data_IF_544850178874
#
_entry.id   IF_544850178874
#
_cell.length_a   1.000
_cell.length_b   1.000
_cell.length_c   1.000
_cell.angle_alpha   90.00
_cell.angle_beta   90.00
_cell.angle_gamma   90.00
#
_symmetry.space_group_name_H-M   'P 1'
#
loop_
_entity.id
_entity.type
_entity.pdbx_description
1 polymer ?
#
# COMPACT_ATOMS: atom_id res chain seq x y z
N UNK A 1 53.54 10.27 2.03
CA UNK A 1 52.82 9.05 1.69
C UNK A 1 51.60 8.74 2.86
N UNK A 2 52.57 8.50 4.13
CA UNK A 2 51.72 7.95 5.21
C UNK A 2 49.90 8.53 5.50
N UNK A 3 49.61 9.40 5.15
CA UNK A 3 48.13 9.85 5.35
C UNK A 3 46.91 9.55 4.33
N UNK A 4 47.96 9.12 2.66
CA UNK A 4 46.60 9.12 2.21
C UNK A 4 46.10 7.57 2.01
N UNK A 5 47.01 6.58 2.59
CA UNK A 5 46.76 5.18 2.91
C UNK A 5 46.00 5.01 3.33
N UNK A 6 45.51 5.68 4.77
CA UNK A 6 44.81 6.10 5.77
C UNK A 6 43.48 6.27 5.51
N UNK A 7 43.15 7.05 4.84
CA UNK A 7 42.02 7.20 3.97
C UNK A 7 41.32 6.23 2.93
N UNK A 8 42.16 5.48 2.34
CA UNK A 8 42.05 4.56 1.69
C UNK A 8 41.28 3.28 2.33
N UNK A 9 42.06 2.84 3.31
CA UNK A 9 41.73 1.59 4.33
C UNK A 9 40.36 2.20 5.04
N UNK A 10 40.19 3.71 5.54
CA UNK A 10 38.61 4.08 5.75
C UNK A 10 37.56 3.48 5.11
N UNK A 11 37.70 4.18 3.78
CA UNK A 11 37.06 4.18 2.62
C UNK A 11 36.76 2.74 2.70
N UNK A 12 37.49 1.67 2.33
CA UNK A 12 37.32 0.05 2.21
C UNK A 12 36.48 -0.26 3.26
N UNK A 13 36.31 -0.28 4.94
CA UNK A 13 35.81 -0.50 5.52
C UNK A 13 34.55 -0.05 5.43
N UNK A 14 34.02 1.35 5.63
CA UNK A 14 32.65 1.74 5.35
C UNK A 14 32.07 1.09 4.00
N UNK A 15 33.06 0.70 2.69
CA UNK A 15 32.18 0.22 1.65
C UNK A 15 31.92 -1.62 2.21
N UNK A 16 32.62 -1.98 2.66
CA UNK A 16 32.45 -3.45 3.03
C UNK A 16 31.19 -3.90 4.22
N UNK A 17 31.40 -2.76 5.25
CA UNK A 17 30.67 -2.87 6.48
C UNK A 17 28.53 -2.55 5.73
N UNK A 18 28.51 -1.49 4.36
CA UNK A 18 27.48 -1.75 3.23
C UNK A 18 27.02 -2.50 3.11
N UNK A 19 27.80 -3.44 1.99
CA UNK A 19 27.68 -4.22 1.59
C UNK A 19 27.14 -5.49 2.51
N UNK A 20 28.17 -5.85 3.82
CA UNK A 20 27.24 -6.70 4.52
C UNK A 20 25.75 -6.35 5.10
N UNK A 21 25.59 -4.89 5.13
CA UNK A 21 23.90 -4.32 5.95
C UNK A 21 23.67 -5.04 4.79
N UNK A 22 23.78 -4.72 3.14
CA UNK A 22 22.66 -5.01 2.61
C UNK A 22 23.20 -6.72 2.29
N UNK A 23 23.65 -6.90 2.32
CA UNK A 23 23.40 -8.58 2.03
C UNK A 23 22.80 -9.67 2.96
N UNK A 24 22.83 -9.08 4.43
CA UNK A 24 22.28 -9.72 5.61
C UNK A 24 20.67 -8.77 5.28
N UNK A 25 20.39 -7.78 5.07
CA UNK A 25 19.36 -7.10 4.75
C UNK A 25 18.41 -7.78 3.66
N UNK A 26 19.19 -8.19 2.49
CA UNK A 26 18.69 -9.22 1.02
C UNK A 26 18.05 -10.48 2.11
N UNK A 27 19.19 -11.09 2.74
CA UNK A 27 18.96 -12.61 3.49
C UNK A 27 17.39 -12.28 4.40
N UNK A 28 17.51 -11.19 5.24
CA UNK A 28 16.03 -10.93 5.94
C UNK A 28 14.99 -11.40 5.15
N UNK A 29 14.72 -10.68 3.94
CA UNK A 29 13.89 -10.36 3.10
C UNK A 29 13.56 -11.41 2.22
N UNK A 30 14.77 -12.44 2.02
CA UNK A 30 14.29 -13.43 1.15
C UNK A 30 13.59 -14.94 2.39
N UNK A 31 13.92 -14.76 3.93
CA UNK A 31 13.40 -15.31 4.85
C UNK A 31 12.18 -14.76 5.02
N UNK A 32 11.99 -13.76 4.93
CA UNK A 32 10.57 -13.09 4.95
C UNK A 32 9.74 -13.66 3.57
N UNK A 33 9.79 -13.50 2.71
CA UNK A 33 9.42 -14.18 1.50
C UNK A 33 9.09 -15.50 1.55
N UNK A 34 10.33 -16.71 1.97
CA UNK A 34 10.12 -17.46 2.47
C UNK A 34 9.03 -18.14 3.50
N UNK A 35 8.71 -17.27 4.24
CA UNK A 35 8.05 -17.57 5.25
C UNK A 35 6.34 -17.06 4.94
N UNK A 36 6.36 -16.02 4.82
CA UNK A 36 4.88 -15.81 3.83
C UNK A 36 4.27 -16.71 2.66
N UNK A 37 5.41 -17.18 1.75
CA UNK A 37 5.22 -18.19 0.57
C UNK A 37 4.25 -19.53 1.74
N UNK A 38 4.91 -19.70 2.36
CA UNK A 38 4.59 -21.09 3.58
C UNK A 38 3.15 -20.32 4.13
N UNK A 39 3.13 -19.60 4.79
CA UNK A 39 2.32 -18.96 5.52
C UNK A 39 0.88 -18.72 4.45
N UNK A 40 0.88 -18.20 2.96
CA UNK A 40 0.07 -18.07 2.18
C UNK A 40 0.01 -19.65 1.81
N UNK A 41 0.41 -20.76 1.54
CA UNK A 41 0.23 -21.91 1.50
C UNK A 41 -0.25 -23.21 2.29
N UNK A 42 -0.05 -22.66 3.63
CA UNK A 42 -0.22 -23.33 4.99
C UNK A 42 -1.94 -23.70 5.14
N UNK A 43 -1.96 -24.15 5.86
CA UNK A 43 -3.64 -24.49 6.43
C UNK A 43 -4.27 -23.35 6.91
N UNK A 44 -5.62 -22.76 6.51
CA UNK A 44 -6.59 -21.71 7.05
C UNK A 44 -5.97 -21.84 8.88
N UNK A 45 -5.68 -20.69 9.22
CA UNK A 45 -5.82 -20.44 10.58
C UNK A 45 -6.91 -20.77 11.44
N UNK A 46 -7.27 -20.69 12.73
CA UNK A 46 -8.08 -21.18 13.65
C UNK A 46 -9.01 -20.12 13.64
N UNK A 47 -8.42 -18.35 13.29
CA UNK A 47 -9.10 -17.22 13.31
C UNK A 47 -9.93 -17.11 12.33
N UNK A 48 -8.88 -17.42 11.25
CA UNK A 48 -9.33 -17.86 9.64
C UNK A 48 -10.69 -18.50 9.34
N UNK A 49 -10.91 -19.61 10.04
CA UNK A 49 -11.70 -20.66 9.88
C UNK A 49 -13.23 -20.08 11.03
N UNK A 50 -12.63 -19.60 11.90
CA UNK A 50 -14.20 -18.85 12.48
C UNK A 50 -14.26 -17.74 11.93
N UNK A 51 -14.16 -16.60 11.54
CA UNK A 51 -14.53 -15.91 10.66
C UNK A 51 -15.22 -16.24 9.41
N UNK A 52 -14.32 -16.72 8.70
CA UNK A 52 -15.31 -17.70 7.34
C UNK A 52 -16.44 -18.24 7.87
N UNK A 53 -16.77 -19.07 9.19
CA UNK A 53 -17.32 -19.17 9.23
C UNK A 53 -18.90 -18.57 10.04
N UNK A 54 -18.44 -17.65 10.39
CA UNK A 54 -19.16 -16.55 10.55
C UNK A 54 -19.81 -15.96 9.12
N UNK A 55 -19.00 -15.45 7.97
CA UNK A 55 -19.07 -15.29 6.75
C UNK A 55 -20.35 -16.12 6.32
N UNK A 56 -20.00 -17.32 6.27
CA UNK A 56 -20.86 -18.45 5.66
C UNK A 56 -22.33 -18.54 6.59
N UNK A 57 -22.90 -18.48 8.00
CA UNK A 57 -23.74 -18.12 8.35
C UNK A 57 -24.66 -16.85 7.76
N UNK A 58 -24.07 -16.10 7.35
CA UNK A 58 -24.37 -14.91 6.77
C UNK A 58 -24.74 -14.80 5.28
N UNK A 59 -25.06 -16.10 4.44
CA UNK A 59 -24.93 -16.55 3.23
C UNK A 59 -23.80 -15.69 2.35
N UNK A 60 -22.62 -15.37 2.86
CA UNK A 60 -21.86 -15.23 2.25
C UNK A 60 -20.53 -16.31 1.08
N UNK A 61 -20.30 -16.26 0.12
CA UNK A 61 -20.05 -17.38 -0.59
C UNK A 61 -18.53 -16.98 -0.96
N UNK A 62 -17.78 -17.74 -2.23
CA UNK A 62 -16.59 -17.38 -2.92
C UNK A 62 -16.97 -17.85 -4.62
N UNK A 63 -16.94 -16.92 -5.82
CA UNK A 63 -17.05 -17.76 -6.65
C UNK A 63 -16.46 -18.88 -7.18
N UNK A 64 -16.97 -19.76 -8.33
CA UNK A 64 -16.57 -20.89 -8.91
C UNK A 64 -14.78 -20.69 -8.95
N UNK A 65 -14.09 -21.39 -8.65
CA UNK A 65 -12.43 -21.53 -8.55
C UNK A 65 -11.84 -19.98 -8.36
N UNK A 66 -12.42 -19.60 -7.31
CA UNK A 66 -11.87 -18.79 -6.09
C UNK A 66 -11.47 -19.34 -4.92
N UNK A 67 -10.00 -18.91 -4.42
CA UNK A 67 -9.92 -19.58 -3.05
C UNK A 67 -11.03 -19.55 -2.16
N UNK A 68 -10.86 -20.56 -0.97
CA UNK A 68 -11.96 -20.39 -0.42
C UNK A 68 -11.83 -19.14 1.02
N UNK A 69 -13.08 -18.74 1.42
CA UNK A 69 -13.24 -17.94 2.42
C UNK A 69 -12.19 -17.78 3.07
N UNK A 70 -11.85 -19.31 3.90
CA UNK A 70 -10.75 -19.57 5.02
C UNK A 70 -9.46 -18.84 4.21
N UNK A 71 -9.61 -19.75 3.52
CA UNK A 71 -7.77 -19.05 2.63
C UNK A 71 -7.53 -17.34 2.49
N UNK A 72 -8.67 -16.95 1.94
CA UNK A 72 -8.85 -15.31 1.38
C UNK A 72 -8.59 -14.56 2.74
N UNK A 73 -9.61 -14.85 3.79
CA UNK A 73 -9.03 -14.49 5.13
C UNK A 73 -7.34 -14.78 5.54
N UNK A 74 -7.16 -15.56 5.77
CA UNK A 74 -5.61 -16.49 5.72
C UNK A 74 -4.82 -15.67 5.62
N UNK A 75 -4.33 -14.96 3.72
CA UNK A 75 -4.16 -14.28 2.95
C UNK A 75 -3.70 -13.08 3.44
N UNK A 76 -5.20 -12.51 3.85
CA UNK A 76 -5.25 -11.03 4.19
C UNK A 76 -5.45 -10.80 5.21
N UNK A 77 -4.33 -11.59 6.61
CA UNK A 77 -3.97 -11.25 7.46
C UNK A 77 -2.22 -11.31 7.42
N UNK A 78 -1.66 -12.88 6.73
CA UNK A 78 -0.42 -12.12 6.36
C UNK A 78 0.12 -10.75 5.92
N UNK A 79 -0.33 -10.40 4.98
CA UNK A 79 -0.60 -9.33 4.25
C UNK A 79 -0.87 -7.82 5.07
N UNK A 80 -1.94 -7.94 6.24
CA UNK A 80 -2.17 -7.16 7.03
C UNK A 80 -1.29 -7.16 8.17
N UNK A 81 -0.50 -7.75 8.49
CA UNK A 81 1.02 -8.09 9.62
C UNK A 81 2.33 -7.56 8.58
N UNK A 82 2.28 -7.93 7.66
CA UNK A 82 3.66 -7.57 7.32
C UNK A 82 4.02 -6.16 7.35
N UNK A 83 5.17 -6.12 7.71
CA UNK A 83 5.79 -5.06 8.20
C UNK A 83 7.02 -4.65 7.39
N UNK A 84 7.28 -3.33 7.20
CA UNK A 84 8.77 -2.66 6.45
C UNK A 84 8.82 -1.61 7.59
N UNK A 85 10.61 -1.40 7.25
CA UNK A 85 11.09 -0.31 7.65
C UNK A 85 10.85 1.23 6.68
N UNK A 86 10.21 2.20 8.15
CA UNK A 86 10.55 3.48 6.92
C UNK A 86 11.59 4.19 7.10
N UNK A 87 12.14 5.41 6.41
CA UNK A 87 13.27 6.27 6.43
C UNK A 87 13.88 6.42 7.28
N UNK A 88 13.12 6.26 8.75
CA UNK A 88 13.65 6.75 10.10
C UNK A 88 14.34 4.70 10.73
N UNK A 89 13.69 3.82 9.97
CA UNK A 89 14.27 2.57 10.75
C UNK A 89 12.93 2.22 11.55
N UNK A 90 11.79 3.04 11.54
CA UNK A 90 10.77 2.35 12.49
C UNK A 90 9.94 1.50 11.26
N UNK A 91 9.53 0.22 12.26
CA UNK A 91 8.57 -0.91 12.06
C UNK A 91 7.21 -0.13 11.58
N UNK A 92 6.66 0.21 10.21
CA UNK A 92 5.01 0.29 10.07
C UNK A 92 4.92 -1.43 8.86
N UNK A 93 3.60 -0.66 8.69
CA UNK A 93 2.71 -1.71 7.96
C UNK A 93 3.26 -1.61 6.64
N UNK A 94 3.45 -2.50 5.88
CA UNK A 94 3.65 -2.80 4.34
C UNK A 94 2.80 -2.41 3.45
N UNK A 95 1.59 -2.72 3.96
CA UNK A 95 0.18 -2.63 3.11
C UNK A 95 -0.58 -1.55 3.64
N UNK A 96 -1.36 -1.13 2.90
CA UNK A 96 -2.83 -0.41 3.21
C UNK A 96 -3.66 -1.41 2.82
N UNK A 97 -4.92 -1.65 3.48
CA UNK A 97 -6.22 -2.39 3.00
C UNK A 97 -6.89 -1.25 3.23
N UNK A 98 -7.90 -2.10 2.36
CA UNK A 98 -9.45 -1.15 1.83
C UNK A 98 -10.66 -1.98 1.37
N UNK A 99 -11.54 -1.93 2.38
CA UNK A 99 -12.35 -2.84 2.26
C UNK A 99 -13.61 -1.85 1.79
N UNK A 100 -14.51 -2.41 0.12
CA UNK A 100 -15.43 -1.73 0.03
C UNK A 100 -16.67 -2.81 -0.54
N UNK A 101 -18.48 -3.21 -0.15
CA UNK A 101 -19.26 -3.85 0.23
C UNK A 101 -20.37 -2.66 -1.09
N UNK A 102 -20.99 -3.40 -2.15
CA UNK A 102 -21.85 -2.86 -3.45
C UNK A 102 -22.91 -3.85 -3.23
N UNK A 103 -24.06 -3.46 -3.60
CA UNK A 103 -25.10 -4.33 -4.01
C UNK A 103 -25.43 -3.63 -5.69
N UNK A 104 -25.35 -5.25 -6.67
CA UNK A 104 -25.60 -4.52 -7.92
C UNK A 104 -26.59 -5.65 -8.44
N UNK A 105 -27.34 -6.10 -9.61
CA UNK A 105 -28.17 -6.82 -9.96
C UNK A 105 -27.67 -8.24 -10.63
N UNK A 106 -26.18 -8.17 -10.91
CA UNK A 106 -25.22 -8.90 -11.41
C UNK A 106 -24.51 -9.30 -9.90
N UNK A 107 -23.47 -10.46 -9.92
CA UNK A 107 -22.22 -10.63 -9.32
C UNK A 107 -20.83 -9.41 -10.52
N UNK A 108 -20.63 -9.49 -11.19
CA UNK A 108 -20.11 -9.14 -11.99
C UNK A 108 -20.51 -7.32 -11.52
N UNK A 109 -21.30 -6.91 -11.79
CA UNK A 109 -21.49 -5.37 -11.58
C UNK A 109 -21.06 -4.94 -10.52
N UNK A 110 -21.43 -6.02 -9.33
CA UNK A 110 -21.49 -5.72 -8.08
C UNK A 110 -19.65 -5.69 -7.59
N UNK A 111 -19.01 -6.76 -8.16
CA UNK A 111 -17.33 -6.72 -7.75
C UNK A 111 -16.67 -4.95 -8.40
N UNK A 112 -16.95 -5.08 -9.83
CA UNK A 112 -16.61 -3.71 -10.76
C UNK A 112 -16.83 -2.81 -9.68
N UNK A 113 -18.10 -2.24 -9.29
CA UNK A 113 -18.38 -1.33 -8.08
C UNK A 113 -17.88 -1.24 -6.94
N UNK A 114 -17.75 -2.48 -6.39
CA UNK A 114 -17.26 -2.52 -5.09
C UNK A 114 -15.61 -2.09 -4.95
N UNK A 115 -14.69 -2.95 -6.20
CA UNK A 115 -13.49 -2.46 -6.09
C UNK A 115 -13.45 -0.97 -6.69
N UNK A 116 -14.22 -0.67 -8.11
CA UNK A 116 -14.37 1.29 -8.16
C UNK A 116 -14.17 1.96 -6.77
N UNK A 117 -15.49 1.18 -5.81
CA UNK A 117 -15.42 2.12 -4.78
C UNK A 117 -14.41 2.42 -3.70
N UNK A 118 -13.82 1.22 -3.62
CA UNK A 118 -12.36 1.07 -2.62
C UNK A 118 -11.36 2.05 -3.64
N UNK A 119 -10.93 1.96 -4.64
CA UNK A 119 -9.88 2.97 -4.80
C UNK A 119 -10.42 4.50 -5.13
N UNK A 120 -11.78 4.68 -5.58
CA UNK A 120 -12.10 5.67 -5.03
C UNK A 120 -11.89 6.73 -3.74
N UNK A 121 -12.46 5.56 -2.57
CA UNK A 121 -12.57 6.30 -1.15
C UNK A 121 -10.27 5.95 -0.90
N UNK A 122 -9.87 5.21 -0.90
CA UNK A 122 -8.33 5.44 -0.69
C UNK A 122 -8.16 6.59 -1.57
N UNK A 123 -8.18 6.26 -2.79
CA UNK A 123 -7.88 7.52 -3.50
C UNK A 123 -8.15 8.99 -2.86
N UNK A 124 -9.52 8.83 -2.23
CA UNK A 124 -10.12 10.35 -1.91
C UNK A 124 -8.96 10.69 -0.41
N UNK A 125 -8.55 9.79 0.35
CA UNK A 125 -7.83 9.65 1.58
C UNK A 125 -6.05 10.10 1.52
N UNK A 126 -5.90 9.63 0.23
CA UNK A 126 -4.45 9.48 -0.27
C UNK A 126 -4.47 11.20 -0.84
N UNK A 127 -5.39 11.80 -1.31
CA UNK A 127 -5.40 13.25 -1.93
C UNK A 127 -5.48 14.10 -0.97
N UNK A 128 -6.10 13.89 -0.03
CA UNK A 128 -6.39 14.63 1.19
C UNK A 128 -5.24 14.68 1.88
N UNK A 129 -4.42 13.91 1.94
CA UNK A 129 -3.15 13.82 2.60
C UNK A 129 -1.94 14.65 1.99
N UNK A 130 -2.28 14.23 1.22
CA UNK A 130 -1.23 14.66 0.15
C UNK A 130 -1.18 16.18 -0.38
N UNK A 131 -2.54 16.70 -0.18
CA UNK A 131 -2.29 18.32 -0.02
C UNK A 131 -1.88 19.30 1.69
N UNK A 132 -2.56 18.17 2.42
CA UNK A 132 -2.24 18.31 4.00
C UNK A 132 -0.42 18.51 3.92
N UNK A 133 -0.12 17.62 3.70
CA UNK A 133 1.62 17.39 3.53
C UNK A 133 2.52 18.31 2.61
N UNK A 134 1.73 19.15 1.52
CA UNK A 134 2.37 19.98 0.89
C UNK A 134 2.19 21.38 1.69
N UNK A 135 1.43 21.69 2.27
CA UNK A 135 1.09 22.63 2.61
C UNK A 135 1.77 22.67 4.17
N UNK A 136 1.50 21.62 4.85
CA UNK A 136 2.90 21.89 5.73
C UNK A 136 4.09 22.09 5.90
N UNK A 137 4.79 21.47 3.86
CA UNK A 137 6.04 21.84 3.96
C UNK A 137 5.95 23.84 3.49
N UNK A 138 5.29 23.84 2.67
CA UNK A 138 5.07 24.92 2.71
C UNK A 138 5.45 25.99 3.79
N UNK A 139 4.40 25.81 4.81
CA UNK A 139 4.46 26.41 6.61
C UNK A 139 5.61 26.62 7.01
N UNK A 140 6.28 25.27 6.90
CA UNK A 140 7.76 24.93 7.59
C UNK A 140 9.09 26.04 7.26
N UNK A 141 8.87 25.99 5.65
CA UNK A 141 10.13 26.75 4.98
C UNK A 141 9.91 28.16 5.02
N UNK A 142 9.03 28.64 5.72
CA UNK A 142 8.50 30.49 5.93
C UNK A 142 8.42 31.05 4.26
N UNK A 143 8.80 30.52 3.15
CA UNK A 143 8.63 30.81 2.28
C UNK A 143 8.26 29.73 0.99
N UNK A 144 7.94 29.06 0.29
CA UNK A 144 7.45 28.81 -1.07
C UNK A 144 8.30 27.99 -1.64
N UNK A 145 8.74 26.72 -0.80
CA UNK A 145 9.71 26.42 -2.03
C UNK A 145 8.90 25.24 -2.82
N UNK A 146 7.61 25.08 -2.64
CA UNK A 146 6.42 24.45 -3.92
C UNK A 146 5.52 26.05 -3.37
N UNK A 147 5.50 26.49 -4.82
CA UNK A 147 4.80 27.79 -4.26
C UNK A 147 3.13 27.65 -4.45
N UNK A 148 2.05 28.43 -4.61
CA UNK A 148 0.90 28.49 -4.56
C UNK A 148 0.53 27.89 -5.84
N UNK A 149 1.03 28.29 -7.04
CA UNK A 149 0.79 27.57 -8.21
C UNK A 149 1.49 26.15 -8.20
N UNK A 150 2.38 25.35 -7.47
CA UNK A 150 2.34 24.25 -7.41
C UNK A 150 1.06 23.55 -6.62
N UNK A 151 0.41 23.92 -5.75
CA UNK A 151 -0.51 23.37 -4.69
C UNK A 151 -1.89 23.36 -5.96
N UNK A 152 -1.84 24.42 -6.41
CA UNK A 152 -3.36 25.04 -7.65
C UNK A 152 -2.76 23.75 -8.05
N UNK A 153 -1.71 23.39 -9.35
CA UNK A 153 -1.63 22.90 -10.13
C UNK A 153 -1.82 21.02 -9.54
N UNK A 154 -1.19 20.75 -8.30
CA UNK A 154 -1.44 19.62 -7.51
C UNK A 154 -3.07 19.11 -7.42
N UNK A 155 -3.68 20.22 -6.75
CA UNK A 155 -5.43 20.69 -6.88
C UNK A 155 -5.59 19.63 -7.94
N UNK A 156 -5.53 20.14 -9.20
CA UNK A 156 -6.30 20.48 -10.73
C UNK A 156 -6.04 18.55 -11.46
N UNK A 157 -4.88 18.26 -10.80
CA UNK A 157 -4.23 16.75 -11.26
C UNK A 157 -3.90 15.82 -10.08
N UNK A 158 -4.33 16.04 -8.99
CA UNK A 158 -4.31 15.09 -8.14
C UNK A 158 -4.96 13.95 -7.52
N UNK A 159 -5.95 13.85 -8.58
CA UNK A 159 -7.39 12.95 -8.83
C UNK A 159 -6.28 11.86 -10.29
N UNK A 160 -5.69 12.28 -11.01
CA UNK A 160 -5.12 11.46 -12.34
C UNK A 160 -3.96 10.72 -11.42
N UNK A 161 -2.88 11.55 -10.86
CA UNK A 161 -1.94 11.12 -10.35
C UNK A 161 -2.26 10.41 -9.04
N UNK A 162 -3.11 10.49 -8.09
CA UNK A 162 -3.52 9.10 -7.05
C UNK A 162 -3.95 8.13 -7.79
N UNK A 163 -5.65 8.31 -8.96
CA UNK A 163 -6.06 7.43 -9.62
C UNK A 163 -4.49 6.55 -10.32
N UNK A 164 -3.53 7.14 -11.14
CA UNK A 164 -2.62 6.11 -11.43
C UNK A 164 -1.75 5.54 -10.31
N UNK A 165 -1.66 5.88 -9.35
CA UNK A 165 -0.60 5.43 -8.72
C UNK A 165 -1.37 4.31 -7.87
N UNK A 166 -2.78 4.21 -7.97
CA UNK A 166 -3.49 3.32 -7.34
C UNK A 166 -3.78 1.57 -8.42
N UNK A 167 -3.36 1.74 -9.14
CA UNK A 167 -3.56 0.64 -10.67
C UNK A 167 -2.75 -0.75 -9.40
N UNK A 168 -2.06 -0.51 -9.49
CA UNK A 168 -1.50 -1.98 -8.67
C UNK A 168 -2.09 -2.65 -7.32
N UNK A 169 -3.50 -2.83 -7.67
CA UNK A 169 -4.04 -3.49 -5.89
C UNK A 169 -3.95 -5.26 -6.25
N UNK A 170 -3.88 -5.77 -5.01
CA UNK A 170 -4.10 -7.03 -5.03
C UNK A 170 -5.51 -7.16 -4.54
N UNK A 171 -5.91 -7.99 -4.75
CA UNK A 171 -7.34 -8.49 -4.13
C UNK A 171 -6.77 -9.52 -3.23
N UNK A 172 -7.45 -9.48 -2.00
CA UNK A 172 -7.12 -9.77 -0.59
C UNK A 172 -8.60 -10.99 -0.37
N UNK A 173 -9.21 -10.32 -0.52
CA UNK A 173 -11.04 -10.62 0.03
C UNK A 173 -11.53 -10.28 -1.23
N UNK A 174 -12.57 -11.45 -1.76
CA UNK A 174 -14.00 -11.16 -2.80
C UNK A 174 -14.83 -12.55 -2.19
N UNK A 175 -15.78 -11.81 -1.74
CA UNK A 175 -16.91 -12.47 -1.32
C UNK A 175 -17.84 -11.92 -1.96
N UNK A 176 -19.20 -12.75 -2.01
CA UNK A 176 -20.66 -12.62 -2.41
C UNK A 176 -21.81 -13.03 -1.94
N UNK A 177 -23.09 -12.63 -1.71
CA UNK A 177 -23.91 -13.03 -1.06
C UNK A 177 -24.92 -12.59 -2.25
N UNK A 178 -25.99 -13.75 -2.00
CA UNK A 178 -27.38 -13.27 -3.01
C UNK A 178 -28.40 -12.79 -1.67
N UNK A 179 -29.01 -11.70 -2.20
CA UNK A 179 -29.93 -10.89 -1.06
C UNK A 179 -31.35 -11.71 -1.76
N UNK A 180 -32.43 -11.17 -0.86
CA UNK A 180 -34.30 -11.39 -1.09
C UNK A 180 -34.49 -11.15 -2.16
N UNK A 181 -34.29 -9.69 -2.74
CA UNK A 181 -34.38 -9.51 -3.70
C UNK A 181 -33.73 -9.69 -5.18
N UNK A 182 -33.09 -10.95 -4.94
CA UNK A 182 -32.55 -11.64 -5.94
C UNK A 182 -30.64 -10.98 -6.41
N UNK A 183 -30.68 -9.53 -5.84
CA UNK A 183 -29.42 -8.52 -6.21
C UNK A 183 -28.31 -9.57 -5.46
N UNK A 184 -26.99 -9.04 -5.90
CA UNK A 184 -25.87 -9.81 -5.47
C UNK A 184 -25.17 -8.32 -4.46
N UNK A 185 -25.05 -8.57 -3.24
CA UNK A 185 -24.21 -7.69 -2.81
C UNK A 185 -22.63 -8.53 -2.73
N UNK A 186 -21.87 -8.11 -2.71
CA UNK A 186 -20.22 -8.34 -3.12
C UNK A 186 -19.04 -7.54 -2.19
N UNK A 187 -18.90 -7.89 -1.39
CA UNK A 187 -17.45 -7.45 -0.92
C UNK A 187 -16.18 -7.80 -1.71
N UNK A 188 -15.39 -6.52 -1.77
CA UNK A 188 -13.89 -6.39 -1.95
C UNK A 188 -12.85 -6.02 -0.97
N UNK A 189 -12.02 -6.53 -0.83
CA UNK A 189 -10.78 -6.10 0.19
C UNK A 189 -9.69 -5.91 -0.93
N UNK A 190 -8.98 -4.73 -0.91
CA UNK A 190 -7.86 -4.74 -2.22
C UNK A 190 -6.81 -4.01 -0.90
N UNK A 191 -5.59 -4.88 -1.02
CA UNK A 191 -4.21 -4.27 -0.27
C UNK A 191 -3.43 -3.36 -1.52
N UNK A 192 -2.46 -2.91 -1.21
CA UNK A 192 -1.67 -1.60 -1.67
C UNK A 192 -0.48 -2.19 -0.99
N UNK A 193 0.91 -2.31 -1.46
CA UNK A 193 2.37 -2.21 -1.53
C UNK A 193 2.13 -0.60 -1.28
N UNK A 194 3.03 -0.38 0.16
CA UNK A 194 3.05 1.22 0.24
C UNK A 194 4.50 1.92 -0.61
N UNK A 195 5.47 0.82 -0.40
CA UNK A 195 6.60 0.79 -1.56
C UNK A 195 6.35 1.35 -2.58
N UNK A 196 5.28 0.66 -3.29
CA UNK A 196 5.14 0.84 -4.64
C UNK A 196 4.67 2.08 -4.83
N UNK A 197 3.50 2.09 -4.20
CA UNK A 197 2.32 3.16 -4.27
C UNK A 197 3.63 4.50 -3.58
N UNK A 198 4.22 4.70 -3.24
CA UNK A 198 5.46 5.78 -2.71
C UNK A 198 5.89 6.08 -4.16
N UNK A 199 6.62 4.94 -4.72
CA UNK A 199 7.70 4.87 -5.65
C UNK A 199 6.44 5.67 -6.97
N UNK A 200 5.38 5.18 -6.87
CA UNK A 200 4.47 5.46 -7.83
C UNK A 200 4.25 7.38 -8.05
N UNK A 201 3.54 7.63 -6.90
CA UNK A 201 3.17 8.35 -6.32
C UNK A 201 4.58 9.92 -6.63
N UNK A 202 5.74 9.47 -6.60
CA UNK A 202 6.71 10.24 -6.51
C UNK A 202 7.38 10.54 -8.12
N UNK A 203 7.08 9.33 -8.62
CA UNK A 203 7.27 9.41 -10.13
C UNK A 203 6.29 10.26 -11.39
N UNK A 204 5.08 10.53 -10.55
CA UNK A 204 3.90 11.05 -10.92
C UNK A 204 3.70 12.39 -10.71
N UNK A 205 4.01 12.90 -9.36
CA UNK A 205 4.26 14.04 -8.57
C UNK A 205 5.79 15.33 -9.52
N UNK A 206 6.77 13.91 -9.51
CA UNK A 206 7.95 14.92 -10.12
C UNK A 206 7.68 14.99 -11.80
N UNK A 207 6.94 14.15 -12.69
CA UNK A 207 6.51 14.47 -13.79
C UNK A 207 5.72 15.46 -13.90
N UNK A 208 4.58 15.67 -13.26
CA UNK A 208 3.63 16.72 -13.24
C UNK A 208 3.67 18.00 -12.36
N UNK A 209 4.18 18.12 -11.82
CA UNK A 209 4.62 19.06 -10.48
C UNK A 209 5.97 19.67 -10.67
N UNK A 210 7.29 18.55 -11.26
CA UNK A 210 8.21 19.48 -11.33
C UNK A 210 9.00 19.51 -9.85
N UNK A 211 8.75 18.49 -8.50
CA UNK A 211 8.84 19.17 -7.34
C UNK A 211 10.04 17.20 -7.53
N UNK A 212 10.77 17.80 -6.90
CA UNK A 212 12.04 17.00 -6.67
C UNK A 212 12.97 16.64 -5.17
N UNK A 213 13.55 15.86 -5.26
CA UNK A 213 14.51 15.48 -4.17
C UNK A 213 13.89 15.00 -2.97
N UNK A 214 14.32 15.56 -1.41
CA UNK A 214 14.37 14.80 -0.12
C UNK A 214 12.77 15.29 0.20
N UNK A 215 11.92 16.88 -0.25
CA UNK A 215 10.95 17.42 -0.56
C UNK A 215 10.02 16.43 -0.56
N UNK A 216 9.91 16.01 -2.24
CA UNK A 216 8.80 15.29 -2.58
C UNK A 216 9.17 13.78 -1.64
N UNK A 217 10.08 13.44 -1.25
CA UNK A 217 10.09 12.07 -0.90
C UNK A 217 9.24 12.51 1.00
N UNK A 218 9.26 13.07 1.62
CA UNK A 218 8.85 13.61 2.85
C UNK A 218 7.40 14.03 2.22
N UNK A 219 7.00 14.54 1.79
CA UNK A 219 5.81 14.85 1.43
C UNK A 219 4.68 13.54 0.41
N UNK A 220 5.35 12.37 0.21
CA UNK A 220 4.72 11.47 0.17
C UNK A 220 4.51 10.30 0.82
N UNK A 221 5.78 10.56 1.90
CA UNK A 221 6.27 9.16 3.14
C UNK A 221 4.98 10.01 3.72
N UNK A 222 4.65 11.15 4.43
CA UNK A 222 3.87 11.72 5.37
C UNK A 222 2.21 11.61 4.68
N UNK A 223 2.06 11.55 3.45
CA UNK A 223 1.03 11.15 3.09
C UNK A 223 0.68 10.21 3.01
N UNK A 224 1.18 9.03 2.70
CA UNK A 224 1.06 7.46 2.60
C UNK A 224 1.14 7.02 4.14
N UNK A 225 2.22 6.92 4.97
CA UNK A 225 2.14 6.83 6.23
C UNK A 225 0.52 7.44 6.94
N UNK A 226 -0.20 7.96 6.68
CA UNK A 226 -1.38 9.01 7.53
C UNK A 226 -2.64 8.13 6.93
N UNK A 227 -2.29 7.40 6.18
CA UNK A 227 -3.44 6.47 5.52
C UNK A 227 -3.66 5.44 6.47
N UNK A 228 -4.99 4.91 7.43
CA UNK A 228 -5.40 4.15 8.28
C UNK A 228 -5.50 2.53 7.83
#
# INVERSE_FOLDING_TARGET
MKKIMTIALLAMFANATFAQSALELAKQQAELKAYQMKALNAKPTKDAKKQAKQFKKEGWTVPAGEKSIEQQITESHVYGEELMADRAGNAVKRYITHTAIQVASTYNAGYAAARANSLTELGGFLKTNLIAAIETQLNNEGKSGVDAVSVDKFNQKARYIVDEALTNSIPMLTIYRRLPNNNFEVQVRLAFDKKDLMESLKAKMQQELKIEGDKLTDIVEQAVNRVK
#
